data_IF_261498818876
#
_entry.id   IF_261498818876
#
_cell.length_a   1.000
_cell.length_b   1.000
_cell.length_c   1.000
_cell.angle_alpha   90.00
_cell.angle_beta   90.00
_cell.angle_gamma   90.00
#
_symmetry.space_group_name_H-M   'P 1'
#
loop_
_entity.id
_entity.type
_entity.pdbx_description
1 polymer ?
#
# COMPACT_ATOMS: atom_id res chain seq x y z
N UNK A 1 12.72 -16.64 7.77
CA UNK A 1 11.91 -14.97 7.29
C UNK A 1 10.78 -14.81 8.19
N UNK A 2 10.73 -13.72 8.54
CA UNK A 2 9.21 -13.35 9.19
C UNK A 2 8.16 -13.16 8.14
N UNK A 3 7.02 -13.43 8.80
CA UNK A 3 6.20 -13.15 7.93
C UNK A 3 6.24 -11.65 7.72
N UNK A 4 5.12 -11.02 7.29
CA UNK A 4 4.78 -9.30 6.76
C UNK A 4 4.43 -8.59 8.05
N UNK A 5 3.39 -9.23 8.50
CA UNK A 5 2.90 -8.85 9.92
C UNK A 5 3.86 -8.69 10.87
N UNK A 6 4.30 -9.58 11.03
CA UNK A 6 5.66 -10.06 12.38
C UNK A 6 7.25 -9.29 12.05
N UNK A 7 7.01 -8.56 10.42
CA UNK A 7 8.24 -8.01 9.99
C UNK A 7 7.62 -6.13 10.50
N UNK A 8 6.53 -5.69 9.71
CA UNK A 8 5.84 -4.71 10.10
C UNK A 8 5.89 -4.47 11.80
N UNK A 9 5.10 -5.51 12.25
CA UNK A 9 4.72 -5.31 14.29
C UNK A 9 6.40 -4.81 15.19
N UNK A 10 7.56 -5.45 14.58
CA UNK A 10 8.43 -5.68 14.79
C UNK A 10 9.45 -4.18 14.88
N UNK A 11 9.46 -3.72 13.63
CA UNK A 11 10.64 -2.92 12.85
C UNK A 11 9.84 -1.68 12.15
N UNK A 12 8.87 -1.65 11.35
CA UNK A 12 8.76 -1.03 10.65
C UNK A 12 7.11 -0.23 11.31
N UNK A 13 6.32 -0.84 11.60
CA UNK A 13 5.15 -0.08 12.55
C UNK A 13 5.42 1.19 13.26
N UNK A 14 6.57 1.21 14.18
CA UNK A 14 7.52 2.47 15.41
C UNK A 14 7.75 2.76 14.63
N UNK A 15 8.23 3.01 13.00
CA UNK A 15 8.90 4.11 12.85
C UNK A 15 7.97 4.62 11.44
N UNK A 16 7.52 3.97 10.99
CA UNK A 16 6.47 3.97 9.61
C UNK A 16 6.11 5.80 9.41
N UNK A 17 5.68 6.34 10.08
CA UNK A 17 5.33 8.00 10.08
C UNK A 17 6.71 8.52 10.06
N UNK A 18 7.63 8.44 10.70
CA UNK A 18 9.14 8.63 10.32
C UNK A 18 9.75 8.72 9.03
N UNK A 19 9.79 7.09 8.69
CA UNK A 19 10.00 6.74 7.28
C UNK A 19 9.48 7.76 6.37
N UNK A 20 8.20 7.90 6.66
CA UNK A 20 7.58 9.05 5.59
C UNK A 20 7.50 10.62 5.79
N UNK A 21 8.63 10.91 6.82
CA UNK A 21 9.06 11.97 7.24
C UNK A 21 7.94 12.50 8.25
N UNK A 22 6.56 12.73 8.35
CA UNK A 22 6.11 12.94 9.15
C UNK A 22 4.65 12.54 8.68
N UNK A 23 3.62 11.90 9.88
CA UNK A 23 2.15 12.08 9.65
C UNK A 23 1.88 13.18 8.74
N UNK A 24 2.18 14.11 9.00
CA UNK A 24 1.23 15.27 8.31
C UNK A 24 1.93 15.42 6.57
N UNK A 25 2.90 15.03 6.81
CA UNK A 25 4.13 15.38 5.35
C UNK A 25 2.99 14.00 4.69
N UNK A 26 3.03 12.58 4.94
CA UNK A 26 2.57 11.81 4.68
C UNK A 26 0.95 11.73 4.26
N UNK A 27 -0.10 12.47 4.97
CA UNK A 27 -1.24 12.78 4.74
C UNK A 27 -1.37 13.75 3.49
N UNK A 28 -0.83 14.92 3.51
CA UNK A 28 -0.44 15.80 2.19
C UNK A 28 -0.06 15.52 1.08
N UNK A 29 0.69 13.95 0.92
CA UNK A 29 1.38 13.33 -0.35
C UNK A 29 0.39 12.54 -0.31
N UNK A 30 -0.53 12.02 0.54
CA UNK A 30 -1.91 11.21 -0.11
C UNK A 30 -2.61 11.71 -0.91
N UNK A 31 -2.97 13.02 -0.28
CA UNK A 31 -3.94 14.19 -0.53
C UNK A 31 -3.28 14.78 -2.15
N UNK A 32 -2.45 14.96 -2.39
CA UNK A 32 -1.97 15.19 -3.17
C UNK A 32 -2.17 14.11 -4.38
N UNK A 33 -1.33 12.89 -4.36
CA UNK A 33 -1.68 12.09 -5.04
C UNK A 33 -3.21 11.36 -5.34
N UNK A 34 -4.30 11.44 -4.30
CA UNK A 34 -5.54 11.39 -4.49
C UNK A 34 -6.31 12.53 -5.74
N UNK A 35 -5.79 13.78 -5.50
CA UNK A 35 -6.10 14.81 -6.09
C UNK A 35 -5.52 14.41 -7.77
N UNK A 36 -4.28 14.26 -7.91
CA UNK A 36 -3.56 14.02 -9.17
C UNK A 36 -4.62 13.04 -10.04
N UNK A 37 -5.14 12.19 -9.38
CA UNK A 37 -6.28 10.76 -9.89
C UNK A 37 -7.19 11.59 -10.52
N UNK A 38 -7.84 12.56 -9.81
CA UNK A 38 -8.96 12.84 -10.36
C UNK A 38 -10.37 12.21 -10.76
N UNK A 39 -9.99 11.38 -9.34
CA UNK A 39 -11.69 10.33 -9.52
C UNK A 39 -13.05 10.70 -9.46
N UNK A 40 -13.84 10.50 -10.14
CA UNK A 40 -15.11 10.99 -9.60
C UNK A 40 -15.89 10.15 -8.77
N UNK A 41 -15.62 10.94 -7.14
CA UNK A 41 -16.29 9.88 -6.13
C UNK A 41 -17.29 10.90 -5.16
N UNK A 42 -18.41 10.25 -5.72
CA UNK A 42 -19.41 11.02 -4.99
C UNK A 42 -19.74 11.13 -3.53
N UNK A 43 -20.00 12.68 -3.28
CA UNK A 43 -20.10 12.50 -1.45
C UNK A 43 -21.06 11.30 -0.76
N UNK A 44 -20.84 10.71 0.10
CA UNK A 44 -21.39 9.71 0.29
C UNK A 44 -20.94 8.08 0.18
N UNK A 45 -20.50 8.46 -1.13
CA UNK A 45 -20.00 6.64 -1.63
C UNK A 45 -19.01 5.96 -1.00
N UNK A 46 -19.05 4.92 -0.86
CA UNK A 46 -18.22 4.03 -0.08
C UNK A 46 -17.26 3.55 -1.00
N UNK A 47 -16.01 3.54 -0.61
CA UNK A 47 -14.23 3.23 -1.07
C UNK A 47 -13.56 2.39 -0.11
N UNK A 48 -13.07 1.01 -0.71
CA UNK A 48 -12.22 0.76 -0.04
C UNK A 48 -10.39 1.25 -0.12
N UNK A 49 -9.95 0.87 1.22
CA UNK A 49 -8.21 1.03 1.17
C UNK A 49 -7.78 0.04 1.74
N UNK A 50 -6.86 -0.72 0.49
CA UNK A 50 -6.41 -2.48 1.06
C UNK A 50 -5.18 -2.12 1.26
N UNK A 51 -4.70 -2.31 2.45
CA UNK A 51 -3.14 -1.84 3.26
C UNK A 51 -3.42 -0.55 3.57
N UNK A 52 -4.25 0.00 3.90
CA UNK A 52 -4.51 1.53 4.60
C UNK A 52 -3.41 1.83 5.62
N UNK A 53 -2.29 0.71 6.32
CA UNK A 53 -1.49 1.76 7.19
C UNK A 53 -1.95 2.13 8.24
N UNK A 54 -1.28 3.42 8.64
CA UNK A 54 -2.06 4.74 9.21
C UNK A 54 -3.11 5.32 8.54
N UNK A 55 -3.63 5.27 6.95
CA UNK A 55 -4.53 5.86 7.12
C UNK A 55 -3.88 7.10 5.78
N UNK A 56 -2.63 6.51 5.45
CA UNK A 56 -1.90 8.17 4.33
C UNK A 56 -2.95 8.46 3.26
N UNK A 57 -3.89 7.33 2.54
CA UNK A 57 -5.09 7.33 1.51
C UNK A 57 -6.33 7.82 2.47
N UNK A 58 -6.58 6.22 3.14
CA UNK A 58 -7.81 6.85 3.85
C UNK A 58 -8.45 8.05 4.62
N UNK A 59 -7.30 8.46 5.39
CA UNK A 59 -8.03 10.02 6.34
C UNK A 59 -8.08 11.24 4.80
N UNK A 60 -7.45 11.35 4.20
CA UNK A 60 -7.78 12.74 3.03
C UNK A 60 -8.86 12.22 2.20
N UNK A 61 -9.51 10.63 1.56
CA UNK A 61 -10.66 10.11 0.69
C UNK A 61 -11.56 10.65 1.95
N UNK A 62 -11.80 10.26 3.09
CA UNK A 62 -12.87 10.51 3.82
C UNK A 62 -12.99 12.13 4.11
N UNK A 63 -11.90 12.74 4.53
CA UNK A 63 -12.26 14.17 4.79
C UNK A 63 -13.25 14.85 3.35
N UNK A 64 -12.47 14.01 1.89
CA UNK A 64 -13.30 14.24 0.77
C UNK A 64 -14.77 14.54 0.61
N UNK A 65 -15.66 13.99 1.64
CA UNK A 65 -16.82 13.37 1.96
C UNK A 65 -17.40 12.13 1.47
N UNK A 66 -16.41 11.04 1.36
CA UNK A 66 -16.59 9.89 0.76
C UNK A 66 -17.17 9.10 2.18
N UNK A 67 -17.42 7.46 2.72
CA UNK A 67 -17.00 6.39 2.96
C UNK A 67 -15.85 5.49 3.11
N UNK A 68 -14.99 5.44 3.86
CA UNK A 68 -13.90 4.68 3.65
C UNK A 68 -13.74 3.09 4.52
N UNK A 69 -13.84 2.23 4.07
CA UNK A 69 -13.56 0.90 4.76
C UNK A 69 -11.62 0.42 4.25
N UNK A 70 -11.35 0.86 5.60
CA UNK A 70 -10.02 1.00 5.84
C UNK A 70 -9.38 -0.89 5.79
N UNK A 71 -8.27 -1.27 5.62
CA UNK A 71 -8.21 -2.87 5.19
C UNK A 71 -6.71 -2.49 5.81
N UNK A 72 -6.31 -3.49 7.12
CA UNK A 72 -4.98 -3.34 7.17
C UNK A 72 -4.49 -4.80 7.99
N UNK A 73 -3.35 -5.50 7.87
CA UNK A 73 -3.09 -6.78 9.25
C UNK A 73 -2.59 -5.96 10.00
N UNK A 74 -1.81 -4.67 10.30
CA UNK A 74 -0.96 -4.45 11.34
C UNK A 74 -2.16 -3.40 12.28
N UNK A 75 -2.62 -4.10 13.11
CA UNK A 75 -3.22 -3.47 14.31
C UNK A 75 -2.80 -2.59 14.67
N UNK A 76 -1.43 -2.20 15.08
CA UNK A 76 -0.89 -1.05 15.47
C UNK A 76 -0.79 0.08 14.36
N UNK A 77 -0.51 -0.05 13.60
CA UNK A 77 -0.80 1.22 11.78
C UNK A 77 -2.22 1.65 12.23
N UNK A 78 -3.26 0.37 12.26
CA UNK A 78 -5.05 0.96 12.63
C UNK A 78 -4.91 1.49 13.70
N UNK A 79 -4.35 1.36 14.80
CA UNK A 79 -4.75 2.28 15.93
C UNK A 79 -4.38 3.82 15.86
N UNK A 80 -3.38 3.78 14.69
CA UNK A 80 -2.77 5.49 14.49
C UNK A 80 -4.06 6.19 13.11
N UNK A 81 -4.50 5.15 12.52
CA UNK A 81 -5.30 5.40 11.52
C UNK A 81 -6.81 6.03 12.23
N UNK A 82 -7.18 4.93 13.41
CA UNK A 82 -8.11 5.37 14.06
C UNK A 82 -8.27 6.50 15.03
N UNK A 83 -7.07 7.31 15.13
CA UNK A 83 -6.86 8.50 15.75
C UNK A 83 -6.50 9.50 15.08
N UNK A 84 -6.38 9.32 13.88
CA UNK A 84 -6.17 10.21 12.63
C UNK A 84 -7.26 10.76 12.04
N UNK A 85 -8.52 9.78 11.83
CA UNK A 85 -9.46 9.58 11.66
C UNK A 85 -10.74 10.02 12.70
N UNK A 86 -10.35 10.31 13.46
CA UNK A 86 -11.69 10.52 14.61
C UNK A 86 -12.48 11.45 14.02
N UNK A 87 -13.44 11.19 14.23
CA UNK A 87 -15.10 12.30 13.31
C UNK A 87 -15.26 11.88 11.99
N UNK A 88 -14.20 11.17 11.48
CA UNK A 88 -14.44 10.73 10.16
C UNK A 88 -14.85 9.54 9.46
N UNK A 89 -15.39 9.58 8.50
CA UNK A 89 -16.43 8.13 8.50
C UNK A 89 -15.57 6.95 7.68
N UNK A 90 -14.65 7.18 8.35
CA UNK A 90 -13.72 5.77 8.25
C UNK A 90 -13.87 4.70 9.15
N UNK A 91 -14.25 3.28 8.72
CA UNK A 91 -14.06 2.33 9.58
C UNK A 91 -12.94 1.33 9.03
N UNK A 92 -12.21 1.07 10.11
CA UNK A 92 -11.07 0.45 9.94
C UNK A 92 -11.24 -0.67 10.21
N UNK A 93 -10.46 -1.91 9.80
CA UNK A 93 -10.79 -3.45 9.93
C UNK A 93 -9.43 -4.12 10.10
N UNK A 94 -8.90 -4.79 11.20
CA UNK A 94 -8.20 -5.80 10.88
C UNK A 94 -7.89 -7.09 10.04
N UNK A 95 -7.68 -7.37 9.13
CA UNK A 95 -7.43 -8.64 8.18
C UNK A 95 -6.73 -8.42 7.06
N UNK A 96 -6.59 -9.25 6.23
CA UNK A 96 -5.92 -9.84 5.17
C UNK A 96 -6.74 -8.65 4.27
N UNK A 97 -5.76 -8.18 2.58
CA UNK A 97 -6.61 -7.54 2.52
C UNK A 97 -7.42 -8.33 1.67
N UNK A 98 -7.39 -10.25 1.05
CA UNK A 98 -7.94 -10.81 0.22
C UNK A 98 -9.14 -11.27 0.91
N UNK A 99 -9.56 -10.82 2.13
CA UNK A 99 -10.40 -11.24 3.29
C UNK A 99 -12.25 -9.92 2.52
N UNK A 100 -11.49 -8.63 2.35
CA UNK A 100 -12.29 -7.25 1.70
C UNK A 100 -13.90 -7.87 1.94
N UNK A 101 -14.04 -8.44 0.55
CA UNK A 101 -15.47 -8.68 0.74
C UNK A 101 -16.09 -9.11 1.82
N UNK A 102 -15.24 -10.06 2.75
CA UNK A 102 -16.72 -10.34 4.03
C UNK A 102 -17.08 -8.88 4.87
N UNK A 103 -16.40 -8.37 4.93
CA UNK A 103 -16.61 -6.48 5.63
C UNK A 103 -17.29 -5.71 4.58
N UNK A 104 -17.43 -5.86 3.29
CA UNK A 104 -18.72 -4.85 2.32
C UNK A 104 -19.89 -5.84 2.12
N UNK A 105 -20.91 -5.33 2.03
CA UNK A 105 -21.94 -6.36 1.12
C UNK A 105 -22.61 -4.86 -0.11
N UNK A 106 -22.49 -3.62 0.11
CA UNK A 106 -22.96 -2.86 -0.84
C UNK A 106 -21.84 -2.62 -1.73
N UNK A 107 -21.99 -2.16 -3.43
CA UNK A 107 -21.19 -1.64 -4.13
C UNK A 107 -20.24 -0.42 -3.81
N UNK A 108 -19.07 -0.66 -4.19
CA UNK A 108 -18.44 0.38 -3.86
C UNK A 108 -17.67 1.58 -4.88
N UNK A 109 -17.24 2.62 -4.83
CA UNK A 109 -17.32 3.20 -6.32
C UNK A 109 -15.61 3.39 -6.32
N UNK A 110 -14.56 2.85 -5.32
CA UNK A 110 -13.57 2.78 -5.98
C UNK A 110 -12.84 1.85 -4.68
N UNK A 111 -11.85 0.66 -5.25
CA UNK A 111 -10.76 0.47 -4.19
C UNK A 111 -9.53 1.02 -4.37
N UNK A 112 -8.77 0.97 -3.76
CA UNK A 112 -7.47 1.92 -3.35
C UNK A 112 -6.51 0.39 -2.90
N UNK A 113 -5.47 0.13 -3.75
CA UNK A 113 -4.28 -0.72 -2.96
C UNK A 113 -2.93 0.10 -3.12
N UNK A 114 -2.72 0.96 -2.65
CA UNK A 114 -1.48 1.85 -2.83
C UNK A 114 -0.36 1.60 -1.92
N UNK A 115 0.56 2.21 -2.33
CA UNK A 115 2.03 2.20 -1.64
C UNK A 115 3.04 0.79 -1.44
N UNK A 116 2.87 0.42 -2.80
CA UNK A 116 3.39 -0.98 -2.74
C UNK A 116 2.77 -2.21 -2.31
N UNK A 117 1.68 -1.87 -1.41
CA UNK A 117 1.08 -3.27 -0.65
C UNK A 117 0.75 -4.51 -1.93
N UNK A 118 0.18 -3.99 -3.30
CA UNK A 118 0.32 -5.29 -3.90
C UNK A 118 1.48 -6.14 -4.37
N UNK A 119 2.12 -5.69 -4.16
CA UNK A 119 3.61 -6.68 -3.72
C UNK A 119 4.19 -7.80 -2.42
N UNK A 120 2.87 -7.63 -1.66
CA UNK A 120 3.02 -8.43 -0.69
C UNK A 120 1.90 -9.75 -0.74
N UNK A 121 1.62 -9.71 -1.80
CA UNK A 121 0.20 -11.06 -2.31
C UNK A 121 1.70 -12.22 -1.97
N UNK A 122 0.99 -13.34 -1.48
CA UNK A 122 1.72 -14.35 -1.14
C UNK A 122 1.77 -15.09 -2.49
N UNK A 123 1.05 -15.18 -3.64
CA UNK A 123 1.70 -16.03 -4.78
C UNK A 123 1.16 -15.04 -5.96
N UNK A 124 1.27 -15.10 -7.12
CA UNK A 124 0.93 -14.55 -8.18
C UNK A 124 -0.47 -15.03 -8.64
N UNK A 125 -0.97 -15.81 -8.34
CA UNK A 125 -2.68 -16.48 -8.57
C UNK A 125 -3.42 -15.50 -7.54
N UNK A 126 -3.08 -14.75 -6.43
CA UNK A 126 -3.94 -14.37 -5.63
C UNK A 126 -3.88 -12.67 -6.18
N UNK A 127 -3.24 -12.52 -7.51
CA UNK A 127 -3.46 -11.34 -8.12
C UNK A 127 -5.02 -11.36 -8.63
N UNK A 128 -4.84 -12.55 -9.50
CA UNK A 128 -6.19 -12.58 -10.51
C UNK A 128 -7.29 -12.78 -9.53
N UNK A 129 -7.29 -13.10 -8.28
CA UNK A 129 -8.35 -13.56 -7.26
C UNK A 129 -8.68 -12.35 -6.49
N UNK A 130 -7.63 -11.07 -6.31
CA UNK A 130 -7.83 -10.01 -5.71
C UNK A 130 -8.55 -9.22 -6.98
N UNK A 131 -8.15 -9.11 -8.50
CA UNK A 131 -8.65 -8.48 -9.00
C UNK A 131 -10.24 -9.42 -9.39
N UNK A 132 -10.54 -10.20 -9.56
CA UNK A 132 -11.86 -10.63 -9.77
C UNK A 132 -12.72 -10.01 -8.48
N UNK A 133 -12.43 -10.53 -7.12
CA UNK A 133 -13.17 -9.89 -6.27
C UNK A 133 -13.70 -8.37 -6.33
N UNK A 134 -12.40 -7.83 -6.39
CA UNK A 134 -12.66 -6.20 -6.70
C UNK A 134 -13.48 -6.02 -7.66
N UNK A 135 -13.55 -6.69 -8.72
CA UNK A 135 -14.44 -5.64 -10.34
C UNK A 135 -15.90 -6.26 -9.41
N UNK A 136 -15.93 -7.87 -8.91
CA UNK A 136 -17.55 -7.86 -8.15
C UNK A 136 -17.64 -6.79 -6.96
N UNK A 137 -16.72 -6.34 -6.65
CA UNK A 137 -17.29 -5.21 -5.43
C UNK A 137 -17.70 -4.16 -6.38
N UNK A 138 -17.56 -3.64 -7.13
CA UNK A 138 -17.04 -2.61 -8.06
C UNK A 138 -18.60 -1.66 -8.15
N UNK A 139 -19.06 -0.90 -7.89
CA UNK A 139 -20.08 -0.66 -8.95
C UNK A 139 -20.14 -0.48 -10.64
N UNK A 140 -20.77 -0.16 -11.28
CA UNK A 140 -20.48 0.39 -12.73
C UNK A 140 -19.64 1.72 -12.79
N UNK A 141 -18.99 2.00 -13.54
CA UNK A 141 -18.07 2.94 -13.89
C UNK A 141 -17.16 2.99 -12.67
N UNK A 142 -17.19 2.12 -11.69
CA UNK A 142 -15.96 2.19 -10.25
C UNK A 142 -14.58 2.04 -11.12
N UNK A 143 -13.62 2.44 -10.20
CA UNK A 143 -12.18 2.40 -10.27
C UNK A 143 -11.58 1.44 -9.48
N UNK A 144 -10.41 0.38 -9.66
CA UNK A 144 -9.47 0.06 -9.04
C UNK A 144 -7.91 0.38 -9.33
N UNK A 145 -7.34 1.22 -8.42
CA UNK A 145 -6.21 1.72 -8.12
C UNK A 145 -5.45 1.27 -7.37
N UNK A 146 -4.29 1.08 -8.14
CA UNK A 146 -3.42 0.33 -7.68
C UNK A 146 -1.51 1.33 -7.97
N UNK A 147 -0.96 0.99 -7.00
CA UNK A 147 0.18 1.49 -6.88
C UNK A 147 1.66 0.92 -6.47
N UNK A 148 2.44 0.24 -7.48
CA UNK A 148 3.08 -0.45 -6.67
C UNK A 148 4.90 -0.16 -7.64
N UNK A 149 6.08 -1.34 -6.97
CA UNK A 149 6.91 -0.90 -7.30
C UNK A 149 7.34 -2.03 -8.34
N UNK A 150 7.93 -1.86 -9.73
CA UNK A 150 8.05 -2.97 -11.06
C UNK A 150 9.72 -3.64 -10.33
N UNK A 151 9.28 -4.75 -9.55
CA UNK A 151 11.07 -5.86 -9.16
C UNK A 151 10.69 -6.72 -10.29
N UNK A 152 10.23 -6.53 -11.59
CA UNK A 152 10.46 -7.38 -12.38
C UNK A 152 12.07 -7.32 -13.08
N UNK A 153 12.58 -6.13 -13.13
CA UNK A 153 13.85 -5.75 -13.30
C UNK A 153 14.50 -5.67 -12.16
N UNK A 154 15.03 -6.69 -12.11
CA UNK A 154 16.38 -6.36 -10.87
C UNK A 154 17.42 -5.25 -11.05
N UNK A 155 17.30 -4.47 -9.68
CA UNK A 155 18.90 -3.63 -9.48
C UNK A 155 19.84 -5.05 -9.29
N UNK A 156 21.34 -4.21 -9.63
CA UNK A 156 22.52 -4.66 -9.31
C UNK A 156 23.54 -4.19 -8.58
N UNK A 157 24.37 -4.78 -8.13
CA UNK A 157 25.20 -4.22 -7.13
C UNK A 157 24.94 -3.44 -6.44
N UNK A 158 25.52 -2.22 -6.09
CA UNK A 158 25.37 -1.56 -5.09
C UNK A 158 23.85 -0.70 -5.39
N UNK A 159 22.94 -0.23 -6.06
CA UNK A 159 22.27 -0.30 -6.56
C UNK A 159 20.83 -0.81 -5.42
N UNK A 160 21.35 -2.04 -5.23
CA UNK A 160 20.30 -2.78 -4.24
C UNK A 160 20.17 -2.19 -3.07
N UNK A 161 20.90 -1.18 -2.57
CA UNK A 161 20.68 -0.48 -1.08
C UNK A 161 20.44 0.92 -1.44
N UNK A 162 19.29 0.85 -0.98
CA UNK A 162 18.42 2.04 -0.84
C UNK A 162 18.42 2.33 0.23
N UNK A 163 18.66 3.92 0.20
CA UNK A 163 18.67 4.56 1.10
C UNK A 163 17.03 4.84 1.47
N UNK A 164 16.38 4.78 2.39
CA UNK A 164 14.64 5.17 2.63
C UNK A 164 14.60 6.52 3.24
N UNK A 165 15.23 6.51 4.75
CA UNK A 165 15.67 7.65 4.69
C UNK A 165 15.85 7.66 6.21
N UNK A 166 16.40 9.31 6.66
CA UNK A 166 17.25 9.38 7.51
C UNK A 166 17.45 10.83 8.79
N UNK A 167 17.72 10.73 9.54
CA UNK A 167 18.19 11.87 10.28
C UNK A 167 19.14 12.00 11.40
N UNK A 168 19.41 12.84 12.29
CA UNK A 168 20.55 12.66 13.71
C UNK A 168 20.29 11.19 14.31
N UNK A 169 19.27 10.98 13.96
CA UNK A 169 19.20 9.94 15.52
C UNK A 169 18.65 8.76 14.52
N UNK A 170 18.01 8.06 13.49
CA UNK A 170 17.57 7.20 12.65
C UNK A 170 18.48 7.27 10.85
N UNK A 171 19.14 6.18 10.93
CA UNK A 171 19.37 5.61 9.84
C UNK A 171 18.47 4.30 9.14
N UNK A 172 17.82 4.78 8.04
CA UNK A 172 16.64 3.34 7.38
C UNK A 172 17.25 3.30 5.99
N UNK A 173 18.00 2.10 6.07
CA UNK A 173 18.12 1.81 4.41
C UNK A 173 17.60 0.09 4.01
N UNK A 174 17.02 0.17 2.79
CA UNK A 174 16.55 -1.37 2.08
C UNK A 174 17.95 -1.85 1.38
N UNK A 175 17.75 -3.12 1.81
CA UNK A 175 18.90 -4.01 0.82
C UNK A 175 18.00 -4.71 -0.07
N UNK A 176 17.95 -5.13 -1.49
CA UNK A 176 17.29 -6.11 -2.47
C UNK A 176 17.73 -7.00 -2.56
N UNK A 177 17.20 -8.46 -2.34
CA UNK A 177 17.98 -9.51 -2.70
C UNK A 177 16.43 -10.74 -3.40
N UNK A 178 17.00 -10.32 -4.76
CA UNK A 178 16.17 -10.87 -6.24
C UNK A 178 16.37 -12.32 -6.29
N UNK A 179 15.20 -12.85 -6.27
CA UNK A 179 14.91 -14.36 -6.61
C UNK A 179 14.00 -14.79 -7.92
N UNK A 180 13.26 -15.83 -7.98
CA UNK A 180 13.12 -15.93 -9.27
C UNK A 180 11.73 -15.17 -9.85
N UNK A 181 10.97 -15.34 -8.69
CA UNK A 181 9.46 -14.66 -8.16
C UNK A 181 9.12 -14.02 -7.17
N UNK A 182 10.13 -13.53 -6.34
CA UNK A 182 9.93 -12.94 -5.51
C UNK A 182 11.05 -12.25 -5.15
N UNK A 183 11.27 -11.05 -4.71
CA UNK A 183 12.70 -10.40 -3.81
C UNK A 183 11.97 -10.04 -2.64
N UNK A 184 13.20 -10.48 -1.69
CA UNK A 184 13.69 -10.51 -0.05
C UNK A 184 14.12 -8.99 -0.21
N UNK A 185 13.37 -8.46 0.85
CA UNK A 185 13.41 -7.21 1.14
C UNK A 185 14.13 -7.31 2.73
N UNK A 186 14.89 -6.91 2.95
CA UNK A 186 16.11 -6.33 4.26
C UNK A 186 15.68 -5.19 4.38
N UNK A 187 15.22 -4.33 5.57
CA UNK A 187 15.00 -3.34 6.31
C UNK A 187 16.25 -2.92 7.34
N UNK A 188 17.24 -2.65 7.35
CA UNK A 188 18.49 -2.05 8.06
C UNK A 188 18.18 -1.01 9.04
N UNK A 189 17.72 -0.88 10.22
CA UNK A 189 17.59 0.45 11.00
C UNK A 189 18.39 0.60 12.14
N UNK A 190 19.38 1.49 11.80
CA UNK A 190 19.90 1.95 12.93
C UNK A 190 19.46 3.33 13.63
N UNK A 191 19.56 2.95 15.07
CA UNK A 191 19.25 4.12 16.12
C UNK A 191 20.17 4.53 16.74
N UNK A 192 20.11 5.72 17.20
CA UNK A 192 20.57 6.50 18.08
C UNK A 192 20.24 5.79 19.35
N UNK A 193 21.23 5.07 20.61
CA UNK A 193 21.28 4.87 21.82
C UNK A 193 22.27 5.41 22.73
N UNK A 194 21.78 6.90 23.17
CA UNK A 194 23.20 7.34 23.93
C UNK A 194 24.22 7.97 23.16
N UNK A 195 25.43 7.61 23.34
CA UNK A 195 26.31 7.91 22.51
C UNK A 195 27.22 6.13 21.11
N UNK A 196 26.16 5.83 21.67
CA UNK A 196 26.04 4.25 20.51
C UNK A 196 24.99 4.37 19.38
N UNK A 197 25.24 3.07 18.50
CA UNK A 197 24.70 2.84 17.16
C UNK A 197 24.03 1.08 17.96
N UNK A 198 22.49 1.01 17.66
CA UNK A 198 21.83 -0.24 17.81
C UNK A 198 21.68 -0.40 16.13
N UNK A 199 22.06 -1.79 15.75
CA UNK A 199 21.19 -2.34 14.32
C UNK A 199 20.42 -3.20 14.31
N UNK A 200 18.66 -3.22 14.34
CA UNK A 200 17.53 -4.00 13.97
C UNK A 200 17.65 -4.26 12.37
N UNK A 201 17.24 -5.25 12.25
CA UNK A 201 17.41 -6.10 10.80
C UNK A 201 16.15 -6.87 10.92
N UNK A 202 15.44 -6.48 9.55
CA UNK A 202 14.19 -7.20 9.39
C UNK A 202 13.93 -7.96 8.10
N UNK A 203 13.79 -8.86 7.59
CA UNK A 203 13.49 -9.72 6.41
C UNK A 203 12.01 -10.00 5.89
N UNK A 204 11.41 -9.61 4.62
CA UNK A 204 9.97 -10.16 4.10
C UNK A 204 10.49 -10.46 2.43
N UNK A 205 9.25 -11.21 2.18
CA UNK A 205 9.23 -11.16 0.44
C UNK A 205 8.24 -10.26 0.02
N UNK A 206 8.62 -9.96 -0.82
CA UNK A 206 7.72 -9.43 -1.98
C UNK A 206 7.61 -9.72 -3.38
N UNK A 207 6.32 -10.16 -3.74
CA UNK A 207 6.34 -10.88 -5.62
C UNK A 207 6.60 -9.45 -6.45
N UNK A 208 7.53 -10.44 -7.57
CA UNK A 208 7.95 -9.60 -8.42
C UNK A 208 6.48 -9.92 -9.33
N UNK A 209 6.44 -8.52 -9.46
CA UNK A 209 5.04 -8.17 -10.06
C UNK A 209 6.08 -6.99 -11.52
N UNK A 210 5.13 -7.82 -12.84
CA UNK A 210 5.56 -6.97 -13.83
C UNK A 210 4.22 -6.00 -13.98
N UNK A 211 4.48 -5.22 -14.12
CA UNK A 211 2.87 -3.95 -14.59
C UNK A 211 2.30 -4.61 -15.85
N UNK A 212 2.56 -5.59 -16.57
CA UNK A 212 1.95 -6.11 -17.77
C UNK A 212 1.45 -7.16 -17.69
N UNK A 213 1.93 -7.68 -16.64
CA UNK A 213 1.28 -9.17 -15.76
C UNK A 213 0.04 -8.10 -15.02
N UNK A 214 -0.04 -7.04 -14.27
CA UNK A 214 -1.08 -6.75 -13.94
C UNK A 214 -2.16 -5.58 -14.51
N UNK A 215 -1.57 -5.38 -15.89
CA UNK A 215 -2.79 -4.84 -16.54
C UNK A 215 -3.16 -6.23 -17.60
N UNK A 216 -2.46 -6.95 -17.97
CA UNK A 216 -3.26 -7.84 -18.41
C UNK A 216 -4.37 -8.64 -17.26
N UNK A 217 -3.97 -8.66 -16.37
CA UNK A 217 -5.53 -9.11 -15.26
C UNK A 217 -6.54 -8.56 -15.12
N UNK A 218 -6.09 -7.18 -15.24
CA UNK A 218 -7.42 -6.21 -15.21
C UNK A 218 -8.09 -6.72 -16.16
N UNK A 219 -7.61 -6.49 -17.81
CA UNK A 219 -8.07 -6.48 -18.52
C UNK A 219 -9.12 -7.66 -18.96
N UNK A 220 -8.50 -8.71 -18.49
CA UNK A 220 -9.11 -10.24 -18.77
C UNK A 220 -10.12 -10.42 -18.05
N UNK A 221 -10.38 -9.32 -17.10
CA UNK A 221 -11.98 -9.67 -15.98
C UNK A 221 -12.77 -8.62 -16.41
N UNK A 222 -12.25 -7.04 -17.30
CA UNK A 222 -13.27 -6.43 -18.02
C UNK A 222 -13.13 -4.98 -17.71
N UNK A 223 -11.70 -4.72 -17.24
CA UNK A 223 -11.17 -3.32 -16.79
C UNK A 223 -10.83 -2.68 -17.85
N UNK A 224 -11.00 -1.39 -18.13
CA UNK A 224 -10.30 -0.30 -19.01
C UNK A 224 -9.30 0.10 -18.20
N UNK A 225 -7.99 0.05 -18.59
CA UNK A 225 -7.12 -0.08 -17.97
C UNK A 225 -6.20 1.76 -18.59
N UNK A 226 -5.52 2.16 -17.80
CA UNK A 226 -4.38 2.79 -17.49
C UNK A 226 -3.07 2.87 -16.93
N UNK A 227 -2.38 3.48 -17.29
CA UNK A 227 -0.77 3.55 -16.76
C UNK A 227 -0.41 4.67 -16.59
N UNK A 228 0.34 4.73 -15.60
CA UNK A 228 1.16 6.24 -15.44
C UNK A 228 2.16 6.43 -14.68
N UNK A 229 2.92 7.35 -14.15
CA UNK A 229 4.48 7.10 -13.31
C UNK A 229 3.34 7.57 -11.75
N UNK A 230 3.65 6.60 -11.11
CA UNK A 230 3.31 6.73 -9.84
C UNK A 230 4.81 7.71 -8.71
N UNK A 231 3.94 8.25 -7.34
CA UNK A 231 5.25 8.76 -6.59
C UNK A 231 6.22 7.67 -6.25
N UNK A 232 7.47 8.28 -6.17
CA UNK A 232 8.74 7.53 -5.61
C UNK A 232 8.95 6.36 -6.57
N UNK A 233 9.14 6.64 -7.57
CA UNK A 233 9.34 5.79 -8.72
C UNK A 233 8.12 4.36 -8.78
N UNK A 234 7.28 4.37 -8.43
CA UNK A 234 6.11 3.34 -8.53
C UNK A 234 5.67 3.30 -9.39
N UNK A 235 4.65 2.51 -10.01
CA UNK A 235 4.00 2.80 -11.35
C UNK A 235 2.47 2.53 -11.21
N UNK A 236 1.77 3.27 -11.61
CA UNK A 236 0.10 3.61 -10.97
C UNK A 236 -0.57 2.44 -12.28
N UNK A 237 -0.85 2.04 -12.02
CA UNK A 237 -2.49 1.16 -12.90
C UNK A 237 -3.65 2.09 -12.07
N UNK A 238 -4.54 1.98 -13.21
CA UNK A 238 -6.10 2.73 -12.87
C UNK A 238 -7.06 1.65 -13.87
N UNK A 239 -7.32 0.59 -13.03
CA UNK A 239 -8.45 0.08 -14.05
C UNK A 239 -9.94 0.67 -13.78
N UNK A 240 -10.66 1.31 -14.98
CA UNK A 240 -12.29 1.23 -15.13
C UNK A 240 -13.19 0.14 -14.96
N UNK A 241 -13.75 0.03 -13.88
CA UNK A 241 -15.20 -1.22 -14.32
C UNK A 241 -15.94 -0.79 -15.27
N UNK A 242 -16.26 -1.14 -16.62
CA UNK A 242 -17.10 -1.08 -18.23
C UNK A 242 -18.39 -1.47 -17.79
#
# INVERSE_FOLDING_TARGET
MSSVSDHYSRLLAPVYAWMSGSVEAALDAGNAELAELNLPLPPGALVVDLGAGFGMHAVPLARSGVRVLAIDSSTELLKELDRLASGLPVESVADDLLSFRSHTREKVAAVFCMGDTLTHLPEHTHLDFLVQEVHEALAAGGHFVLSFRDYSKPLEGDARFIAVHSDERRILTCFLEYGEDTVVVHDILHERAGDAWETRVSSYRKLRLAPERVIASLETIGFETRREPGPRGMIRVIGKKT
#
